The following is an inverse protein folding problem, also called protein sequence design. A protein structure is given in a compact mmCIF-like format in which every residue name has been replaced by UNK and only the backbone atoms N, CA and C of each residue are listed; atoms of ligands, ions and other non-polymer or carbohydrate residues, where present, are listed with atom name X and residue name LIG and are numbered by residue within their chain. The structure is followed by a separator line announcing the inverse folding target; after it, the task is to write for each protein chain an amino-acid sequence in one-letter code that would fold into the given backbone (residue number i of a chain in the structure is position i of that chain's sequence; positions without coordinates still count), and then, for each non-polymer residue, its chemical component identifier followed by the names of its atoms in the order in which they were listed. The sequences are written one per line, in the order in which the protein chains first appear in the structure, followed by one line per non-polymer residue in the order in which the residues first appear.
data_IF_855626411554
#
_entry.id   IF_855626411554
#
_cell.length_a   1.000
_cell.length_b   1.000
_cell.length_c   1.000
_cell.angle_alpha   90.00
_cell.angle_beta   90.00
_cell.angle_gamma   90.00
#
_symmetry.space_group_name_H-M   'P 1'
#
loop_
_entity.id
_entity.type
_entity.pdbx_description
1 polymer ?
#
# COMPACT_ATOMS: atom_id res chain seq x y z
N UNK A 1 24.07 -19.31 -17.73
CA UNK A 1 25.44 -18.22 -17.88
C UNK A 1 24.80 -17.84 -19.63
N UNK A 2 24.44 -18.58 -19.86
CA UNK A 2 23.77 -18.53 -22.01
C UNK A 2 22.95 -17.28 -21.70
N UNK A 3 22.07 -16.99 -20.66
CA UNK A 3 21.09 -15.79 -21.25
C UNK A 3 21.45 -15.15 -21.02
N UNK A 4 22.71 -14.29 -20.09
CA UNK A 4 23.54 -13.04 -20.29
C UNK A 4 23.92 -12.79 -22.12
N UNK A 5 24.37 -13.79 -22.45
CA UNK A 5 25.39 -13.85 -23.59
C UNK A 5 24.01 -13.66 -24.92
N UNK A 6 23.64 -13.91 -24.39
CA UNK A 6 21.90 -13.54 -25.66
C UNK A 6 21.19 -12.43 -25.84
N UNK A 7 21.10 -11.77 -24.32
CA UNK A 7 20.56 -10.47 -24.67
C UNK A 7 21.14 -9.16 -24.88
N UNK A 8 22.84 -9.68 -24.58
CA UNK A 8 23.82 -8.36 -24.86
C UNK A 8 24.44 -9.30 -26.79
N UNK A 9 23.58 -10.10 -27.37
CA UNK A 9 23.89 -9.84 -28.62
C UNK A 9 22.68 -9.37 -29.07
N UNK A 10 21.39 -9.68 -28.45
CA UNK A 10 19.95 -9.10 -28.92
C UNK A 10 20.40 -7.25 -29.30
N UNK A 11 20.81 -6.89 -28.06
CA UNK A 11 21.38 -5.15 -27.79
C UNK A 11 22.27 -4.86 -28.75
N UNK A 12 23.11 -5.13 -29.23
CA UNK A 12 24.16 -5.61 -29.79
C UNK A 12 23.48 -5.10 -31.20
N UNK A 13 22.76 -6.39 -31.85
CA UNK A 13 22.25 -6.46 -33.23
C UNK A 13 21.35 -5.15 -33.24
N UNK A 14 20.54 -4.96 -32.55
CA UNK A 14 19.72 -3.53 -32.28
C UNK A 14 20.46 -2.63 -33.04
N UNK A 15 21.34 -2.31 -32.12
CA UNK A 15 22.62 -1.09 -32.42
C UNK A 15 23.11 -0.96 -33.77
N UNK A 16 23.22 -2.14 -34.51
CA UNK A 16 24.02 -2.47 -35.94
C UNK A 16 22.90 -2.20 -36.79
N UNK A 17 21.66 -2.71 -36.38
CA UNK A 17 20.33 -2.88 -37.39
C UNK A 17 20.39 -0.91 -37.44
N UNK A 18 20.33 -0.60 -36.13
CA UNK A 18 20.13 1.50 -36.50
C UNK A 18 21.20 1.59 -37.16
N UNK A 19 22.23 1.41 -37.32
CA UNK A 19 23.28 2.39 -37.58
C UNK A 19 23.40 1.79 -39.69
N UNK A 20 23.28 0.33 -39.60
CA UNK A 20 23.13 0.16 -41.12
C UNK A 20 21.89 0.57 -41.40
N UNK A 21 20.72 0.71 -41.38
CA UNK A 21 19.47 0.83 -42.00
C UNK A 21 18.83 2.51 -41.73
N UNK A 22 19.20 2.92 -40.81
CA UNK A 22 18.85 4.57 -39.65
C UNK A 22 17.83 4.54 -39.15
N UNK A 23 17.32 2.92 -38.59
CA UNK A 23 15.65 2.55 -38.24
C UNK A 23 15.88 2.36 -36.40
N UNK A 24 15.66 3.30 -35.64
CA UNK A 24 15.90 2.88 -34.13
C UNK A 24 14.72 2.17 -33.63
N UNK A 25 13.72 1.84 -34.03
CA UNK A 25 12.73 1.04 -33.37
C UNK A 25 13.43 -0.39 -32.90
N UNK A 26 14.05 -1.45 -32.57
CA UNK A 26 14.66 -1.78 -32.37
C UNK A 26 15.60 -1.58 -31.02
N UNK A 27 16.08 -0.44 -31.31
CA UNK A 27 17.13 -0.24 -30.67
C UNK A 27 16.66 0.80 -29.18
N UNK A 28 15.60 1.26 -29.47
CA UNK A 28 14.42 1.81 -28.54
C UNK A 28 14.05 0.75 -27.52
N UNK A 29 13.41 -0.29 -28.42
CA UNK A 29 12.59 -0.88 -27.42
C UNK A 29 13.76 -2.09 -26.56
N UNK A 30 14.90 -2.01 -27.07
CA UNK A 30 16.27 -2.43 -26.17
C UNK A 30 16.23 -1.48 -24.86
N UNK A 31 16.50 -0.33 -25.19
CA UNK A 31 16.91 0.65 -24.48
C UNK A 31 15.80 0.58 -23.48
N UNK A 32 14.49 0.33 -23.87
CA UNK A 32 12.78 0.63 -22.65
C UNK A 32 13.07 -0.50 -21.59
N UNK A 33 13.33 -1.84 -22.27
CA UNK A 33 13.71 -3.02 -22.06
C UNK A 33 14.69 -2.56 -20.49
N UNK A 34 15.41 -2.58 -21.08
CA UNK A 34 16.99 -1.74 -20.04
C UNK A 34 16.87 -1.13 -19.09
N UNK A 35 16.22 0.00 -19.46
CA UNK A 35 15.91 1.14 -18.18
C UNK A 35 14.53 0.48 -17.69
N UNK A 36 14.08 -0.16 -18.08
CA UNK A 36 12.88 -0.90 -16.90
C UNK A 36 13.29 -1.81 -16.00
N UNK A 37 14.40 -2.58 -16.40
CA UNK A 37 14.99 -3.31 -15.62
C UNK A 37 16.29 -2.49 -14.28
N UNK A 38 16.72 -1.47 -14.80
CA UNK A 38 17.69 -0.87 -14.40
C UNK A 38 16.62 0.07 -13.00
N UNK A 39 15.60 0.76 -13.46
CA UNK A 39 14.66 1.52 -12.57
C UNK A 39 14.29 0.75 -11.56
N UNK A 40 13.65 -0.66 -11.53
CA UNK A 40 12.53 -1.07 -10.90
C UNK A 40 13.68 -1.81 -9.74
N UNK A 41 14.69 -2.09 -9.68
CA UNK A 41 15.31 -2.78 -8.69
C UNK A 41 16.18 -1.78 -7.78
N UNK A 42 16.42 -0.48 -8.51
CA UNK A 42 17.40 0.38 -7.71
C UNK A 42 16.80 1.73 -7.21
N UNK A 43 15.50 2.39 -8.33
CA UNK A 43 15.54 3.38 -7.91
C UNK A 43 13.81 4.12 -7.89
N UNK A 44 13.46 2.56 -7.54
CA UNK A 44 11.70 2.76 -7.90
C UNK A 44 10.73 3.61 -8.68
N UNK A 45 11.68 4.56 -9.90
CA UNK A 45 10.75 5.06 -10.66
C UNK A 45 9.31 4.70 -11.30
N UNK A 46 8.66 5.13 -11.41
CA UNK A 46 6.92 5.27 -11.84
C UNK A 46 7.29 4.67 -13.28
N UNK A 47 6.27 4.77 -14.25
CA UNK A 47 6.19 4.74 -16.09
C UNK A 47 6.21 5.95 -16.14
N UNK A 48 5.55 6.97 -15.76
CA UNK A 48 5.70 8.20 -16.58
C UNK A 48 7.55 8.64 -16.18
N UNK A 49 8.27 8.52 -15.24
CA UNK A 49 9.54 8.93 -15.18
C UNK A 49 10.65 8.10 -16.18
N UNK A 50 10.08 6.27 -15.99
CA UNK A 50 10.47 5.77 -17.23
C UNK A 50 10.75 5.86 -18.55
N UNK A 51 9.19 6.68 -19.39
CA UNK A 51 8.74 7.43 -20.10
C UNK A 51 9.66 8.74 -20.40
N UNK A 52 10.07 9.03 -19.62
CA UNK A 52 10.82 10.59 -19.83
C UNK A 52 12.50 10.16 -19.84
N UNK A 53 12.74 9.07 -19.09
CA UNK A 53 14.27 8.34 -19.38
C UNK A 53 14.53 8.15 -20.68
N UNK A 54 13.26 7.36 -21.45
CA UNK A 54 13.37 6.68 -22.52
C UNK A 54 13.34 7.90 -23.36
N UNK A 55 12.80 8.69 -23.35
CA UNK A 55 12.56 10.11 -24.61
C UNK A 55 13.66 10.72 -24.36
N UNK A 56 14.49 11.19 -23.23
CA UNK A 56 16.38 11.21 -23.21
C UNK A 56 17.14 10.60 -23.83
N UNK A 57 17.00 9.34 -24.02
CA UNK A 57 17.69 8.25 -24.63
C UNK A 57 17.49 8.43 -26.11
N UNK A 58 16.30 8.49 -26.48
CA UNK A 58 15.80 9.32 -27.95
C UNK A 58 16.35 10.13 -28.42
N UNK A 59 16.16 11.61 -27.99
CA UNK A 59 16.40 12.58 -28.05
C UNK A 59 18.39 12.51 -28.11
N UNK A 60 18.91 11.75 -27.55
CA UNK A 60 20.34 11.51 -27.15
C UNK A 60 21.08 10.41 -28.29
N UNK A 61 20.21 9.72 -29.36
CA UNK A 61 20.66 8.46 -29.73
C UNK A 61 21.75 8.88 -30.43
N UNK A 62 21.82 9.95 -31.46
CA UNK A 62 23.66 10.06 -31.94
C UNK A 62 24.11 10.04 -31.34
N UNK A 63 24.22 11.14 -30.27
CA UNK A 63 25.32 11.28 -29.15
C UNK A 63 25.83 10.19 -28.17
N UNK A 64 25.20 9.26 -28.32
CA UNK A 64 25.16 7.58 -28.08
C UNK A 64 26.06 6.76 -29.24
N UNK A 65 25.83 6.97 -29.94
CA UNK A 65 26.41 6.33 -31.11
C UNK A 65 27.80 7.15 -31.17
N UNK A 66 27.71 8.28 -31.45
CA UNK A 66 29.49 9.13 -31.53
C UNK A 66 30.10 8.72 -30.42
N UNK A 67 29.65 8.66 -29.01
CA UNK A 67 30.26 8.48 -27.91
C UNK A 67 30.78 7.05 -28.13
N UNK A 68 29.90 6.20 -28.55
CA UNK A 68 30.42 4.58 -28.56
C UNK A 68 31.87 4.35 -29.61
N UNK A 69 31.24 5.55 -30.84
CA UNK A 69 33.00 5.02 -31.83
C UNK A 69 34.04 5.46 -31.39
N UNK A 70 34.05 7.23 -30.84
CA UNK A 70 34.73 7.45 -30.84
C UNK A 70 35.71 6.97 -29.39
N UNK A 71 35.21 6.32 -28.66
CA UNK A 71 35.80 5.81 -27.17
C UNK A 71 36.43 4.52 -28.05
N UNK A 72 36.26 3.89 -28.28
CA UNK A 72 36.33 2.48 -29.01
C UNK A 72 36.18 1.66 -27.79
N UNK A 73 34.67 1.23 -27.46
CA UNK A 73 34.37 0.51 -26.36
C UNK A 73 34.29 -0.87 -26.83
N UNK A 74 35.31 -1.74 -25.98
CA UNK A 74 35.40 -3.27 -26.45
C UNK A 74 34.01 -4.16 -25.68
N UNK A 75 32.83 -3.37 -25.60
CA UNK A 75 31.73 -4.59 -24.83
C UNK A 75 31.06 -3.18 -24.77
N UNK A 76 30.24 -3.47 -26.15
CA UNK A 76 28.63 -1.94 -26.32
C UNK A 76 27.85 -2.88 -25.67
N UNK A 77 27.23 -4.16 -24.81
CA UNK A 77 26.11 -4.07 -23.90
C UNK A 77 26.76 -3.32 -22.27
N UNK A 78 28.16 -3.56 -22.43
CA UNK A 78 28.16 -3.09 -20.85
C UNK A 78 28.33 -1.47 -21.25
N UNK A 79 28.59 -0.88 -21.97
CA UNK A 79 28.20 0.75 -22.43
C UNK A 79 27.20 1.23 -22.37
N UNK A 80 26.06 0.39 -23.28
CA UNK A 80 25.08 1.02 -23.16
C UNK A 80 23.89 0.70 -22.32
N UNK A 81 24.65 -0.36 -21.33
CA UNK A 81 24.08 -0.35 -19.68
C UNK A 81 24.36 1.10 -18.75
N UNK A 82 25.57 1.15 -18.99
CA UNK A 82 26.21 2.37 -18.04
C UNK A 82 25.55 3.40 -18.59
N UNK A 83 25.37 3.60 -19.99
CA UNK A 83 24.65 5.41 -20.19
C UNK A 83 23.45 5.04 -19.57
N UNK A 84 22.74 4.16 -20.52
CA UNK A 84 21.15 4.10 -19.76
C UNK A 84 20.86 4.40 -17.93
N UNK A 85 21.98 4.04 -17.90
CA UNK A 85 21.73 4.06 -16.21
C UNK A 85 22.34 5.43 -15.60
N UNK A 86 23.03 6.32 -16.36
CA UNK A 86 23.30 7.84 -16.10
C UNK A 86 22.15 8.12 -15.94
N UNK A 87 21.41 8.14 -17.21
CA UNK A 87 19.69 8.95 -17.27
C UNK A 87 18.81 8.46 -16.39
N UNK A 88 18.75 6.92 -16.23
CA UNK A 88 17.83 7.01 -15.02
C UNK A 88 18.08 7.41 -13.99
N UNK A 89 19.50 7.43 -13.26
CA UNK A 89 20.22 7.95 -12.19
C UNK A 89 20.00 9.40 -12.23
N UNK A 90 19.95 10.48 -13.32
CA UNK A 90 19.77 11.79 -13.19
C UNK A 90 18.52 12.19 -13.39
N UNK A 91 17.24 11.42 -13.28
CA UNK A 91 15.76 11.66 -13.41
C UNK A 91 15.70 11.06 -11.76
N UNK A 92 16.23 9.99 -11.23
CA UNK A 92 15.84 10.14 -9.62
C UNK A 92 16.66 11.19 -9.23
N UNK A 93 17.79 11.76 -9.27
CA UNK A 93 17.76 12.95 -8.78
C UNK A 93 17.02 14.02 -9.03
N UNK A 94 16.48 14.09 -10.20
CA UNK A 94 15.01 15.17 -10.35
C UNK A 94 14.24 15.10 -9.31
N UNK A 95 13.59 13.85 -9.57
CA UNK A 95 12.35 13.70 -8.49
C UNK A 95 12.47 13.89 -6.80
N UNK A 96 14.19 12.89 -6.70
CA UNK A 96 13.92 13.89 -5.44
C UNK A 96 14.43 15.11 -5.06
N UNK A 97 15.18 15.90 -5.74
CA UNK A 97 14.94 17.80 -6.06
C UNK A 97 13.84 18.19 -6.21
N UNK A 98 13.03 17.60 -6.91
CA UNK A 98 11.77 18.22 -7.36
C UNK A 98 10.84 17.98 -5.98
N UNK A 99 10.93 17.19 -5.06
CA UNK A 99 10.53 16.46 -3.98
C UNK A 99 10.95 17.29 -2.81
N UNK A 100 11.97 17.64 -2.74
CA UNK A 100 12.72 19.29 -2.08
C UNK A 100 12.11 20.16 -2.35
N UNK A 101 12.14 20.95 -3.61
CA UNK A 101 11.58 21.49 -4.19
C UNK A 101 10.63 22.74 -4.23
N UNK A 102 9.45 21.52 -5.08
CA UNK A 102 8.39 22.23 -4.85
C UNK A 102 7.71 21.87 -3.06
N UNK A 103 7.45 22.81 -2.36
CA UNK A 103 6.58 22.90 -1.23
C UNK A 103 5.71 22.15 -1.22
N UNK A 104 6.02 21.33 -0.32
CA UNK A 104 4.54 20.10 0.22
C UNK A 104 3.41 20.51 -0.61
N UNK A 105 2.76 20.15 -1.49
CA UNK A 105 1.70 20.38 -1.98
C UNK A 105 0.71 21.23 -0.25
N UNK A 106 0.31 22.11 -0.03
CA UNK A 106 -0.62 22.10 1.50
C UNK A 106 -1.44 21.19 2.09
N UNK A 107 -0.55 20.48 2.45
CA UNK A 107 -1.08 19.42 3.68
C UNK A 107 -2.02 20.14 4.96
N UNK A 108 -3.04 19.94 4.48
CA UNK A 108 -3.78 20.68 5.95
C UNK A 108 -2.87 20.56 7.51
N UNK A 109 -2.31 19.52 7.20
CA UNK A 109 -1.76 18.89 8.51
C UNK A 109 -0.33 19.56 9.11
N UNK A 110 0.05 20.69 8.25
CA UNK A 110 1.31 22.05 8.55
C UNK A 110 0.57 23.13 9.28
N UNK A 111 -0.84 23.21 9.52
CA UNK A 111 -1.10 24.14 10.93
C UNK A 111 -0.42 23.87 11.69
N UNK A 112 -0.03 25.36 12.40
CA UNK A 112 0.56 24.75 13.96
C UNK A 112 -0.91 24.88 14.41
N UNK A 113 -0.78 23.36 15.34
CA UNK A 113 -1.68 22.53 16.14
C UNK A 113 -2.29 21.42 15.62
N UNK A 114 -1.90 21.23 13.94
CA UNK A 114 -2.66 20.19 13.81
C UNK A 114 -1.97 19.38 14.51
N UNK A 115 -2.50 18.00 14.68
CA UNK A 115 -2.20 16.93 15.30
C UNK A 115 -1.41 16.16 13.82
N UNK A 116 0.02 16.11 13.56
CA UNK A 116 0.64 14.83 12.47
C UNK A 116 0.11 13.55 12.51
N UNK A 117 -0.98 13.15 11.63
CA UNK A 117 -0.34 11.51 11.15
C UNK A 117 0.57 11.03 10.97
N UNK A 118 1.93 11.70 11.29
CA UNK A 118 2.65 10.22 10.81
C UNK A 118 2.41 9.09 10.86
N UNK A 119 2.58 8.29 10.33
CA UNK A 119 2.31 7.06 10.49
C UNK A 119 3.70 6.61 10.58
N UNK A 120 3.71 6.67 11.91
CA UNK A 120 5.32 6.38 12.72
C UNK A 120 5.56 4.80 12.20
N UNK A 121 6.27 4.70 10.89
CA UNK A 121 7.09 3.45 11.28
C UNK A 121 8.15 2.96 12.05
N UNK A 122 8.31 3.57 12.72
CA UNK A 122 9.33 3.54 13.49
C UNK A 122 9.26 3.93 15.09
N UNK A 123 8.08 3.68 15.48
CA UNK A 123 7.81 3.62 16.66
C UNK A 123 7.72 1.95 17.18
N UNK A 124 7.96 1.84 18.34
CA UNK A 124 8.26 0.88 19.28
C UNK A 124 6.99 0.53 19.17
N UNK A 125 6.40 -1.03 19.59
CA UNK A 125 5.13 -0.89 19.07
C UNK A 125 4.56 -0.74 20.69
N UNK A 126 3.19 0.27 20.78
CA UNK A 126 2.85 1.01 21.39
C UNK A 126 2.69 0.15 22.83
N UNK A 127 2.59 0.54 24.10
CA UNK A 127 2.94 -0.26 24.96
C UNK A 127 1.43 -0.77 25.46
N UNK A 128 0.18 -0.43 24.78
CA UNK A 128 -1.03 -0.58 24.53
C UNK A 128 -1.39 -2.14 23.64
N UNK A 129 -0.23 -1.53 22.69
CA UNK A 129 -0.06 -3.01 21.70
C UNK A 129 0.46 -4.19 22.08
N UNK A 130 1.54 -3.67 23.04
CA UNK A 130 2.62 -5.14 23.61
C UNK A 130 1.61 -5.85 24.61
N UNK A 131 0.51 -4.90 25.46
CA UNK A 131 0.03 -5.62 26.50
C UNK A 131 -1.21 -6.21 26.40
N UNK A 132 -1.89 -6.01 24.74
CA UNK A 132 -2.59 -6.45 24.58
C UNK A 132 -2.21 -7.69 23.69
N UNK A 133 -1.09 -7.73 22.82
CA UNK A 133 -0.77 -9.20 22.36
C UNK A 133 0.02 -10.13 23.45
N UNK A 134 0.38 -9.82 24.54
CA UNK A 134 0.39 -10.08 25.59
C UNK A 134 -0.46 -11.28 26.46
N UNK A 135 -1.70 -10.07 26.25
CA UNK A 135 -2.82 -10.52 26.66
C UNK A 135 -4.15 -11.85 25.88
N UNK A 136 -3.69 -11.30 24.54
CA UNK A 136 -3.95 -12.63 23.71
C UNK A 136 -3.50 -13.74 23.76
N UNK A 137 -2.29 -13.75 23.83
CA UNK A 137 -1.25 -14.87 23.69
C UNK A 137 -1.62 -15.95 24.87
N UNK A 138 -2.11 -15.43 25.75
CA UNK A 138 -2.64 -16.32 27.24
C UNK A 138 -4.65 -16.96 26.95
N UNK A 139 -4.99 -16.50 26.27
CA UNK A 139 -6.27 -16.73 25.40
C UNK A 139 -6.78 -17.81 24.39
N UNK A 140 -7.81 -18.38 24.56
CA UNK A 140 -8.12 -19.42 23.61
C UNK A 140 -7.80 -19.22 22.29
N UNK A 141 -6.78 -19.64 21.41
CA UNK A 141 -6.72 -19.20 20.24
C UNK A 141 -7.77 -19.06 19.16
N UNK A 142 -8.46 -19.95 18.94
CA UNK A 142 -9.80 -19.69 18.56
C UNK A 142 -10.80 -18.17 18.66
N UNK A 143 -10.86 -18.52 19.88
CA UNK A 143 -11.47 -17.02 20.47
C UNK A 143 -10.60 -15.36 20.14
N UNK A 144 -9.56 -15.87 19.81
CA UNK A 144 -8.48 -14.64 19.65
C UNK A 144 -8.58 -14.56 18.44
N UNK A 145 -8.44 -15.92 16.98
CA UNK A 145 -8.71 -16.02 15.92
C UNK A 145 -9.79 -14.91 14.97
N UNK A 146 -10.60 -14.98 15.75
CA UNK A 146 -12.42 -14.33 15.58
C UNK A 146 -12.60 -13.15 15.86
N UNK A 147 -11.77 -13.12 17.08
CA UNK A 147 -11.48 -11.43 17.67
C UNK A 147 -10.56 -10.85 16.40
N UNK A 148 -9.25 -10.96 15.71
CA UNK A 148 -8.79 -10.72 14.96
C UNK A 148 -9.59 -10.16 13.88
N UNK A 149 -10.04 -11.45 13.22
CA UNK A 149 -10.82 -11.75 12.15
C UNK A 149 -11.94 -10.13 12.35
N UNK A 150 -12.91 -10.77 13.15
CA UNK A 150 -13.57 -9.38 13.19
C UNK A 150 -13.49 -7.80 13.37
N UNK A 151 -12.25 -7.08 13.96
CA UNK A 151 -11.65 -6.23 14.45
C UNK A 151 -10.20 -6.08 13.29
N UNK A 152 -10.67 -6.48 12.10
CA UNK A 152 -8.86 -6.43 11.32
C UNK A 152 -7.75 -6.11 11.37
N UNK A 153 -7.72 -6.92 12.37
CA UNK A 153 -5.85 -7.52 13.60
C UNK A 153 -5.55 -8.02 12.39
N UNK A 154 -4.09 -7.82 12.78
CA UNK A 154 -2.98 -8.16 11.72
C UNK A 154 -2.73 -9.98 12.76
N UNK A 155 -2.96 -10.75 11.23
CA UNK A 155 -2.97 -12.59 11.65
C UNK A 155 -1.46 -12.62 11.68
N UNK A 156 -0.79 -13.38 12.67
CA UNK A 156 -0.09 -13.76 12.97
C UNK A 156 0.79 -14.96 12.51
N UNK A 157 1.93 -16.11 12.06
CA UNK A 157 2.02 -17.29 12.06
C UNK A 157 1.22 -18.24 12.17
N UNK A 158 1.33 -18.13 13.42
CA UNK A 158 0.46 -18.71 14.61
C UNK A 158 -0.95 -18.98 14.20
N UNK A 159 -1.77 -17.69 13.82
CA UNK A 159 -3.05 -18.04 13.48
C UNK A 159 -3.20 -17.96 12.36
N UNK A 160 -2.62 -17.75 11.19
CA UNK A 160 -2.72 -18.38 10.04
C UNK A 160 -2.60 -20.06 9.56
N UNK A 161 -2.22 -20.66 10.78
CA UNK A 161 -1.92 -21.71 10.29
C UNK A 161 -3.30 -22.32 11.31
N UNK A 162 -3.48 -21.76 12.23
CA UNK A 162 -4.77 -22.37 12.61
C UNK A 162 -5.87 -22.14 11.63
N UNK A 163 -5.98 -20.81 10.81
CA UNK A 163 -6.74 -20.64 9.75
C UNK A 163 -6.95 -21.66 8.96
N UNK A 164 -5.72 -22.02 8.61
CA UNK A 164 -5.68 -22.80 7.56
C UNK A 164 -6.20 -24.55 7.98
N UNK A 165 -5.80 -24.37 9.18
CA UNK A 165 -6.36 -25.83 9.42
C UNK A 165 -8.03 -26.10 9.86
N UNK A 166 -8.57 -24.64 10.19
CA UNK A 166 -10.23 -24.45 10.29
C UNK A 166 -10.57 -24.96 8.90
N UNK A 167 -10.09 -24.01 7.78
CA UNK A 167 -10.30 -23.70 6.62
C UNK A 167 -10.68 -25.10 6.08
N UNK A 168 -9.22 -25.70 6.10
CA UNK A 168 -9.09 -27.23 5.38
C UNK A 168 -10.23 -28.30 5.98
N UNK A 169 -10.57 -28.33 7.22
CA UNK A 169 -11.81 -29.02 7.83
C UNK A 169 -13.37 -28.69 6.99
N UNK A 170 -13.36 -27.26 6.64
CA UNK A 170 -14.66 -26.75 6.08
C UNK A 170 -14.78 -27.10 4.35
N UNK A 171 -13.97 -27.62 4.22
CA UNK A 171 -13.54 -27.11 2.56
C UNK A 171 -13.22 -26.33 1.84
N UNK A 172 -13.02 -25.08 2.54
CA UNK A 172 -12.26 -23.83 1.94
C UNK A 172 -11.13 -23.43 1.49
N UNK A 173 -10.94 -23.10 0.56
CA UNK A 173 -9.45 -22.65 0.36
C UNK A 173 -9.13 -21.19 0.90
N UNK A 174 -8.47 -21.15 1.51
CA UNK A 174 -7.39 -20.02 2.35
C UNK A 174 -6.78 -18.97 1.26
N UNK A 175 -6.72 -19.23 0.31
CA UNK A 175 -6.33 -18.43 -1.04
C UNK A 175 -7.89 -17.39 -1.13
N UNK A 176 -9.05 -18.08 -1.67
CA UNK A 176 -9.98 -17.38 -1.32
C UNK A 176 -10.39 -16.58 -0.55
N UNK A 177 -10.55 -17.34 0.75
CA UNK A 177 -10.38 -16.44 1.85
C UNK A 177 -9.60 -14.89 2.23
N UNK A 178 -8.30 -15.23 2.43
CA UNK A 178 -7.35 -14.09 2.03
C UNK A 178 -7.91 -12.70 0.58
N UNK A 179 -8.18 -13.59 -0.22
CA UNK A 179 -8.94 -12.61 -1.00
C UNK A 179 -9.91 -11.67 -0.56
N UNK A 180 -10.96 -12.28 -0.60
CA UNK A 180 -12.08 -11.55 0.04
C UNK A 180 -11.59 -10.76 1.77
N UNK A 181 -10.91 -11.18 2.30
CA UNK A 181 -10.30 -10.32 3.49
C UNK A 181 -9.71 -9.07 2.69
N UNK A 182 -8.54 -9.52 1.25
CA UNK A 182 -8.34 -8.30 0.90
C UNK A 182 -9.64 -7.03 0.09
N UNK A 183 -10.02 -7.23 -0.62
CA UNK A 183 -11.44 -6.84 -1.23
C UNK A 183 -12.21 -5.96 -0.15
N UNK A 184 -12.79 -7.44 0.61
CA UNK A 184 -13.30 -5.83 2.02
C UNK A 184 -12.30 -4.60 2.47
N UNK A 185 -11.06 -5.18 3.04
CA UNK A 185 -10.52 -4.07 3.24
C UNK A 185 -10.08 -2.92 2.44
N UNK A 186 -9.96 -3.05 1.25
CA UNK A 186 -9.92 -2.37 0.26
C UNK A 186 -11.13 -1.57 0.09
N UNK A 187 -12.38 -2.03 0.22
CA UNK A 187 -13.53 -1.53 0.41
C UNK A 187 -13.86 -0.40 1.30
N UNK A 188 -13.54 -0.70 2.57
CA UNK A 188 -13.76 0.05 4.09
C UNK A 188 -12.38 0.61 3.92
N UNK A 189 -11.09 0.90 3.55
CA UNK A 189 -10.15 1.77 3.13
C UNK A 189 -10.75 3.13 1.69
N UNK A 190 -11.46 2.41 0.84
CA UNK A 190 -11.91 3.49 -0.11
C UNK A 190 -13.19 4.37 0.32
N UNK A 191 -14.12 3.74 1.64
CA UNK A 191 -15.00 4.55 2.26
C UNK A 191 -14.57 5.42 3.17
N UNK A 192 -13.43 5.09 3.56
CA UNK A 192 -12.22 6.16 4.24
C UNK A 192 -11.42 7.38 3.91
N UNK A 193 -10.87 6.67 2.90
CA UNK A 193 -10.60 7.78 1.49
C UNK A 193 -11.88 8.80 1.00
N UNK A 194 -13.05 8.15 0.71
CA UNK A 194 -14.36 9.27 0.29
C UNK A 194 -14.67 10.25 1.64
N UNK A 195 -14.51 9.90 3.09
CA UNK A 195 -14.61 10.34 3.83
C UNK A 195 -13.70 11.33 4.20
N UNK A 196 -12.58 11.65 4.51
CA UNK A 196 -10.97 11.93 3.85
C UNK A 196 -11.76 13.31 3.13
N UNK A 197 -11.79 12.65 1.64
CA UNK A 197 -12.13 13.40 0.29
C UNK A 197 -13.21 14.67 0.69
N UNK A 198 -14.58 14.19 1.68
CA UNK A 198 -15.52 14.96 1.64
C UNK A 198 -14.97 15.98 2.71
N UNK A 199 -14.03 15.79 3.86
CA UNK A 199 -13.82 16.46 5.33
C UNK A 199 -12.59 17.54 4.52
N UNK A 200 -12.16 17.61 3.27
CA UNK A 200 -10.91 18.07 2.90
C UNK A 200 -11.95 19.11 1.58
N UNK A 201 -13.05 18.95 1.17
CA UNK A 201 -13.58 19.59 0.68
C UNK A 201 -14.44 20.59 1.43
N UNK A 202 -14.77 20.21 2.58
CA UNK A 202 -15.56 20.72 3.77
C UNK A 202 -14.52 22.12 4.60
N UNK A 203 -13.43 21.66 4.42
CA UNK A 203 -12.38 22.29 4.44
C UNK A 203 -12.15 23.84 3.75
N UNK A 204 -12.06 23.27 2.22
CA UNK A 204 -12.37 24.40 1.00
C UNK A 204 -12.93 25.39 0.81
N UNK A 205 -14.34 24.57 1.77
CA UNK A 205 -15.37 25.43 2.08
C UNK A 205 -15.47 26.81 3.28
N UNK A 206 -14.82 26.39 4.14
CA UNK A 206 -13.93 27.65 5.29
C UNK A 206 -13.59 28.83 4.50
N UNK A 207 -12.74 28.46 2.99
CA UNK A 207 -12.11 29.57 2.56
C UNK A 207 -13.19 30.41 1.45
N UNK A 208 -14.34 30.28 1.34
CA UNK A 208 -15.19 30.68 0.16
C UNK A 208 -16.24 31.44 1.30
N UNK A 209 -16.28 32.80 0.17
CA UNK A 209 -16.75 34.02 0.57
C UNK A 209 -18.35 33.85 1.67
N UNK A 210 -18.91 33.18 1.54
CA UNK A 210 -20.54 32.41 2.56
C UNK A 210 -20.50 32.89 3.91
N UNK A 211 -20.91 33.88 4.46
CA UNK A 211 -21.48 34.04 6.22
C UNK A 211 -21.91 32.57 6.69
N UNK A 212 -21.54 32.44 8.15
CA UNK A 212 -21.27 31.15 8.37
C UNK A 212 -20.62 29.91 7.74
N UNK A 213 -19.67 30.16 7.07
CA UNK A 213 -18.91 29.05 6.38
C UNK A 213 -18.28 27.65 7.32
N UNK A 214 -17.28 28.68 8.46
CA UNK A 214 -16.23 28.12 9.34
C UNK A 214 -17.63 27.54 10.38
N UNK A 215 -18.92 27.80 10.62
CA UNK A 215 -19.43 27.01 11.60
C UNK A 215 -20.10 25.35 10.52
N UNK A 216 -20.55 25.66 9.86
CA UNK A 216 -21.13 25.20 8.77
C UNK A 216 -20.05 23.71 8.58
N UNK A 217 -18.80 24.07 8.67
CA UNK A 217 -17.50 23.18 8.35
C UNK A 217 -17.13 22.51 9.27
N UNK A 218 -17.06 23.27 10.56
CA UNK A 218 -17.06 22.70 11.57
C UNK A 218 -17.98 21.56 12.06
N UNK A 219 -19.11 21.59 12.25
CA UNK A 219 -20.21 20.39 12.60
C UNK A 219 -19.98 19.22 11.72
N UNK A 220 -19.38 19.54 10.19
CA UNK A 220 -19.80 18.35 9.32
C UNK A 220 -18.55 18.11 9.52
N UNK A 221 -17.48 18.48 9.74
CA UNK A 221 -15.82 17.79 10.13
C UNK A 221 -15.92 16.81 11.10
N UNK A 222 -16.86 17.39 12.36
CA UNK A 222 -17.39 16.63 13.94
C UNK A 222 -17.74 15.13 13.05
N UNK A 223 -18.94 14.93 12.68
CA UNK A 223 -19.88 14.28 12.06
C UNK A 223 -19.34 13.03 11.17
N UNK A 224 -18.37 13.43 10.54
CA UNK A 224 -17.33 12.98 9.68
C UNK A 224 -15.95 12.01 9.92
N UNK A 225 -15.83 12.89 11.71
CA UNK A 225 -14.90 12.19 12.98
C UNK A 225 -15.61 11.24 13.12
N UNK A 226 -16.41 11.16 13.41
CA UNK A 226 -17.30 10.58 14.46
C UNK A 226 -17.42 9.05 12.96
N UNK A 227 -17.18 9.27 12.12
CA UNK A 227 -17.72 7.71 11.09
C UNK A 227 -16.08 7.20 10.95
N UNK A 228 -15.25 7.83 10.86
CA UNK A 228 -13.65 7.59 11.01
C UNK A 228 -13.39 7.04 11.88
N UNK A 229 -13.75 6.92 13.19
CA UNK A 229 -12.91 6.48 14.60
C UNK A 229 -14.31 5.45 14.67
N UNK A 230 -15.44 5.00 14.28
CA UNK A 230 -15.82 3.69 14.43
C UNK A 230 -14.98 2.67 13.96
N UNK A 231 -14.93 1.58 15.09
CA UNK A 231 -14.34 0.54 14.95
C UNK A 231 -15.05 -0.36 13.75
N UNK A 232 -13.95 -0.76 12.99
CA UNK A 232 -13.59 -1.71 11.67
C UNK A 232 -14.11 -3.25 12.64
N UNK A 233 -15.63 -3.33 11.72
CA UNK A 233 -15.89 -4.76 12.08
C UNK A 233 -16.45 -5.26 10.39
N UNK A 234 -15.45 -5.66 9.94
CA UNK A 234 -15.39 -6.64 8.70
C UNK A 234 -15.56 -7.70 8.30
N UNK A 235 -16.06 -8.45 9.33
CA UNK A 235 -16.54 -10.05 9.29
C UNK A 235 -17.76 -9.52 10.58
N UNK A 236 -18.47 -10.05 10.05
CA UNK A 236 -19.81 -10.80 10.67
C UNK A 236 -20.25 -12.07 11.42
N UNK A 237 -20.25 -12.00 12.58
CA UNK A 237 -20.49 -13.34 13.25
C UNK A 237 -20.69 -14.72 12.23
N UNK A 238 -21.57 -14.25 11.33
CA UNK A 238 -22.53 -15.15 10.30
C UNK A 238 -21.50 -15.31 9.10
N UNK A 239 -20.87 -14.67 8.39
CA UNK A 239 -19.60 -14.73 7.41
C UNK A 239 -18.93 -15.70 8.21
N UNK A 240 -18.46 -15.28 9.20
CA UNK A 240 -17.30 -16.11 9.69
C UNK A 240 -17.98 -17.57 10.25
N UNK A 241 -18.77 -17.96 10.34
CA UNK A 241 -20.15 -19.26 10.59
C UNK A 241 -19.67 -19.80 9.17
N UNK A 242 -20.09 -19.33 8.13
CA UNK A 242 -19.82 -20.00 6.90
C UNK A 242 -18.70 -20.23 6.67
N UNK A 243 -17.53 -19.45 6.55
CA UNK A 243 -16.25 -19.86 6.88
C UNK A 243 -15.48 -20.84 7.45
N UNK A 244 -15.86 -20.70 8.41
CA UNK A 244 -15.32 -21.77 9.66
C UNK A 244 -16.25 -23.24 9.54
N UNK A 245 -17.22 -23.63 9.15
CA UNK A 245 -18.66 -24.52 9.12
C UNK A 245 -18.74 -24.54 9.91
N UNK A 246 -18.66 -23.51 11.22
CA UNK A 246 -18.96 -23.46 12.99
C UNK A 246 -20.67 -23.16 12.95
N UNK A 247 -20.89 -23.67 13.63
CA UNK A 247 -22.28 -22.74 14.59
C UNK A 247 -22.54 -21.32 14.87
N UNK A 248 -23.50 -20.21 14.48
CA UNK A 248 -22.75 -18.77 14.84
C UNK A 248 -22.95 -18.77 16.05
N UNK A 249 -23.41 -19.52 17.35
CA UNK A 249 -23.67 -19.66 18.64
C UNK A 249 -22.03 -19.77 19.16
N UNK A 250 -21.48 -20.90 18.69
CA UNK A 250 -20.14 -21.16 19.56
C UNK A 250 -19.37 -20.04 18.75
N UNK A 251 -19.31 -19.38 17.42
CA UNK A 251 -18.63 -18.36 17.11
C UNK A 251 -18.59 -16.94 18.19
N UNK A 252 -20.13 -16.36 18.60
CA UNK A 252 -20.44 -15.62 19.28
C UNK A 252 -20.12 -16.13 21.04
N UNK A 253 -20.02 -17.19 21.33
CA UNK A 253 -19.79 -17.77 22.34
C UNK A 253 -18.08 -17.20 22.92
N UNK A 254 -17.18 -17.93 21.85
CA UNK A 254 -15.98 -17.77 22.25
C UNK A 254 -15.79 -16.07 21.74
N UNK A 255 -16.29 -15.44 20.66
CA UNK A 255 -16.16 -13.89 20.81
C UNK A 255 -16.04 -13.58 21.79
N UNK A 256 -17.21 -13.64 22.92
CA UNK A 256 -17.50 -13.21 23.81
C UNK A 256 -16.81 -13.53 25.04
N UNK A 257 -16.41 -14.74 25.28
CA UNK A 257 -15.24 -15.20 26.40
C UNK A 257 -13.83 -13.96 25.82
N UNK A 258 -13.79 -14.31 24.63
CA UNK A 258 -12.20 -13.71 24.57
C UNK A 258 -12.34 -12.41 24.88
N UNK A 259 -13.57 -11.45 24.68
CA UNK A 259 -13.95 -10.10 24.44
C UNK A 259 -14.05 -9.47 26.26
N UNK A 260 -14.74 -10.79 27.53
CA UNK A 260 -15.08 -10.62 29.00
C UNK A 260 -13.63 -10.59 29.46
N UNK A 261 -12.80 -11.66 28.70
CA UNK A 261 -11.46 -12.18 29.02
C UNK A 261 -10.58 -10.24 29.05
N UNK A 262 -10.51 -9.92 28.07
CA UNK A 262 -10.02 -8.67 27.57
C UNK A 262 -10.33 -7.53 28.21
N UNK A 263 -11.72 -7.04 28.59
CA UNK A 263 -11.87 -6.77 29.87
C UNK A 263 -11.81 -6.42 31.49
N UNK A 264 -11.49 -7.80 31.62
CA UNK A 264 -10.90 -8.15 32.88
C UNK A 264 -9.78 -8.19 33.11
N UNK A 265 -8.89 -7.95 32.39
CA UNK A 265 -7.45 -8.26 32.35
C UNK A 265 -6.78 -6.71 32.07
N UNK A 266 -7.42 -5.58 31.85
CA UNK A 266 -7.85 -4.34 31.17
C UNK A 266 -8.16 -3.40 32.48
N UNK A 267 -7.89 -2.27 33.26
CA UNK A 267 -8.43 -1.56 34.25
C UNK A 267 -8.80 -0.77 33.50
N UNK A 268 -8.79 -0.59 31.96
CA UNK A 268 -9.17 0.59 31.34
C UNK A 268 -10.20 0.44 30.60
N UNK A 269 -11.66 1.13 30.39
CA UNK A 269 -13.08 0.50 30.03
C UNK A 269 -12.30 0.96 28.40
N UNK A 270 -12.43 -0.43 28.01
CA UNK A 270 -12.49 -0.37 25.79
C UNK A 270 -13.78 -0.42 25.74
N UNK A 271 -14.10 0.90 25.49
CA UNK A 271 -15.81 1.33 25.24
C UNK A 271 -15.82 0.82 23.53
N UNK A 272 -16.06 -0.27 22.97
CA UNK A 272 -16.50 -0.57 22.17
C UNK A 272 -18.11 -0.70 22.06
N UNK A 273 -18.70 0.88 21.88
CA UNK A 273 -19.95 0.66 21.55
C UNK A 273 -20.49 -0.26 20.23
N UNK A 274 -20.67 -1.75 20.66
CA UNK A 274 -21.37 -2.22 19.48
C UNK A 274 -22.92 -2.08 19.26
N UNK A 275 -22.85 -1.39 18.44
CA UNK A 275 -24.86 -1.71 17.98
C UNK A 275 -25.64 -2.42 18.41
N UNK A 276 -26.66 -2.26 19.75
CA UNK A 276 -27.53 -2.69 19.94
C UNK A 276 -28.34 -2.89 19.29
N UNK A 277 -28.63 -3.36 18.19
CA UNK A 277 -30.07 -3.64 17.12
C UNK A 277 -31.41 -3.97 18.35
N UNK A 278 -31.72 -3.12 18.37
CA UNK A 278 -33.00 -3.10 19.19
C UNK A 278 -33.86 -4.34 18.40
N UNK A 279 -33.82 -5.42 18.89
CA UNK A 279 -34.90 -6.14 18.51
C UNK A 279 -36.05 -5.65 19.54
N UNK A 280 -37.30 -4.68 18.36
CA UNK A 280 -38.65 -4.68 18.94
C UNK A 280 -38.80 -6.11 18.48
N UNK A 281 -39.82 -6.38 20.05
CA UNK A 281 -41.01 -7.66 19.81
C UNK A 281 -42.20 -7.25 18.88
#
# INVERSE_FOLDING_TARGET
MEQKTELDRIFLNSYLTYKNLGDPKDLIEQAAFWIGRIAVRKYSLGEDERSEVLLKFIQKIEYFSKLYETKKFNNFSAFGIVFLKHLVLNQWKKEINSLKKNPIFLEPDSLPGSVVYEPDYDCEPSPHKIFLQEILQNLDPRGVLIFKLKHNLFLERKDILLLKSILASSGNSIRDFLKEKAEKTSSVRCKEITILEKMEVTHQLIFSNRKNAANFSSQKKLKLRKKLLRPEIIYTYEEISNWFDWKCSVIKRLYLQTMNSLKNSGGIQFNFKGNKSKASY
#
